data_IF_183918073005
#
_entry.id   IF_183918073005
#
_cell.length_a   1.000
_cell.length_b   1.000
_cell.length_c   1.000
_cell.angle_alpha   90.00
_cell.angle_beta   90.00
_cell.angle_gamma   90.00
#
_symmetry.space_group_name_H-M   'P 1'
#
loop_
_entity.id
_entity.type
_entity.pdbx_description
1 polymer ?
#
# COMPACT_ATOMS: atom_id res chain seq x y z
N UNK A 1 11.60 -5.79 8.02
CA UNK A 1 10.57 -6.54 7.93
C UNK A 1 10.39 -6.68 6.23
N UNK A 2 10.41 -7.85 5.47
CA UNK A 2 10.47 -7.40 4.17
C UNK A 2 9.05 -8.00 3.86
N UNK A 3 7.97 -7.79 3.11
CA UNK A 3 6.92 -7.72 2.67
C UNK A 3 7.06 -8.74 1.36
N UNK A 4 5.90 -9.84 1.45
CA UNK A 4 6.26 -10.94 0.33
C UNK A 4 4.67 -10.92 -0.16
N UNK A 5 4.53 -10.59 -1.56
CA UNK A 5 3.60 -10.30 -2.55
C UNK A 5 3.56 -11.31 -3.27
N UNK A 6 2.69 -12.69 -3.67
CA UNK A 6 2.72 -13.84 -4.53
C UNK A 6 1.38 -13.57 -5.34
N UNK A 7 2.46 -13.04 -6.64
CA UNK A 7 1.00 -13.58 -7.51
C UNK A 7 0.90 -14.36 -8.84
N UNK A 8 0.02 -15.37 -8.94
CA UNK A 8 0.38 -16.53 -9.78
C UNK A 8 -0.96 -16.12 -10.86
N UNK A 9 -0.44 -16.91 -11.65
CA UNK A 9 -2.18 -17.28 -13.07
C UNK A 9 -2.75 -18.31 -12.42
N UNK A 10 -3.80 -18.13 -12.56
CA UNK A 10 -4.99 -19.08 -11.75
C UNK A 10 -5.31 -19.47 -13.15
N UNK A 11 -4.69 -21.08 -13.22
CA UNK A 11 -4.89 -22.02 -13.98
C UNK A 11 -5.99 -23.38 -13.20
N UNK A 12 -7.21 -23.49 -13.64
CA UNK A 12 -8.20 -23.87 -13.02
C UNK A 12 -7.47 -25.31 -12.91
N UNK A 13 -7.86 -25.53 -11.62
CA UNK A 13 -7.74 -26.97 -11.06
C UNK A 13 -8.32 -27.30 -9.92
N UNK A 14 -9.37 -27.80 -9.68
CA UNK A 14 -10.12 -28.30 -8.51
C UNK A 14 -9.22 -28.08 -6.99
N UNK A 15 -10.18 -27.69 -6.38
CA UNK A 15 -9.66 -27.63 -4.79
C UNK A 15 -9.74 -29.44 -3.95
N UNK A 16 -8.57 -29.65 -3.61
CA UNK A 16 -8.83 -30.54 -2.55
C UNK A 16 -9.21 -29.86 -0.89
N UNK A 17 -10.19 -30.36 -0.70
CA UNK A 17 -10.73 -29.97 0.40
C UNK A 17 -9.61 -30.65 1.85
N UNK A 18 -8.78 -30.21 2.68
CA UNK A 18 -7.99 -30.08 3.89
C UNK A 18 -7.24 -29.20 4.36
N UNK A 19 -7.73 -28.44 5.30
CA UNK A 19 -7.16 -27.76 6.52
C UNK A 19 -5.23 -27.86 6.24
N UNK A 20 -4.53 -26.77 6.04
CA UNK A 20 -2.96 -26.90 6.00
C UNK A 20 -2.62 -26.90 4.57
N UNK A 21 -2.51 -25.60 4.08
CA UNK A 21 -2.38 -25.20 2.56
C UNK A 21 -2.46 -23.77 2.17
N UNK A 22 -1.70 -22.44 3.03
CA UNK A 22 -1.33 -21.25 2.91
C UNK A 22 -0.46 -21.42 1.51
N UNK A 23 0.78 -21.82 1.63
CA UNK A 23 1.93 -22.15 0.61
C UNK A 23 1.48 -23.04 -0.58
N UNK A 24 0.76 -23.94 -0.41
CA UNK A 24 0.84 -24.80 -1.61
C UNK A 24 -0.19 -24.03 -3.05
N UNK A 25 -1.28 -23.43 -2.03
CA UNK A 25 -1.92 -22.80 -2.85
C UNK A 25 -1.86 -22.21 -4.84
N UNK A 26 -0.14 -21.21 -3.75
CA UNK A 26 0.03 -20.01 -4.52
C UNK A 26 1.65 -20.40 -4.70
N UNK A 27 2.48 -21.88 -4.42
CA UNK A 27 3.53 -22.33 -4.91
C UNK A 27 3.37 -22.66 -6.26
N UNK A 28 4.67 -22.50 -7.17
CA UNK A 28 4.72 -23.53 -8.19
C UNK A 28 5.70 -24.65 -7.45
N UNK A 29 5.85 -25.49 -8.16
CA UNK A 29 7.09 -26.63 -7.91
C UNK A 29 8.25 -25.73 -8.61
N UNK A 30 9.22 -25.68 -8.23
CA UNK A 30 10.82 -25.11 -8.52
C UNK A 30 11.69 -25.58 -8.50
N UNK A 31 11.63 -26.81 -8.48
CA UNK A 31 12.81 -27.91 -8.74
C UNK A 31 13.05 -28.06 -10.26
N UNK A 32 14.48 -28.32 -10.31
CA UNK A 32 14.46 -28.04 -11.89
C UNK A 32 14.59 -26.61 -12.54
N UNK A 33 14.33 -25.43 -12.02
CA UNK A 33 14.26 -23.98 -12.48
C UNK A 33 15.48 -23.57 -12.31
N UNK A 34 16.19 -23.16 -13.63
CA UNK A 34 17.20 -22.42 -13.75
C UNK A 34 16.99 -20.66 -13.49
N UNK A 35 17.87 -20.60 -12.80
CA UNK A 35 17.63 -19.39 -11.83
C UNK A 35 18.91 -18.50 -13.23
N UNK A 36 18.69 -17.67 -13.79
CA UNK A 36 19.00 -16.80 -14.79
C UNK A 36 18.73 -15.26 -14.39
N UNK A 37 20.24 -14.68 -13.73
CA UNK A 37 20.48 -13.40 -13.63
C UNK A 37 20.27 -12.53 -15.02
N UNK A 38 19.78 -11.52 -15.42
CA UNK A 38 19.34 -11.46 -16.74
C UNK A 38 20.13 -10.06 -16.41
N UNK A 39 21.26 -10.09 -17.36
CA UNK A 39 22.66 -9.30 -17.22
C UNK A 39 23.00 -8.50 -18.92
N UNK A 40 21.71 -9.08 -19.69
CA UNK A 40 22.32 -8.64 -21.00
C UNK A 40 20.91 -8.66 -22.09
N UNK A 41 20.70 -7.52 -22.81
CA UNK A 41 19.63 -7.28 -23.45
C UNK A 41 20.69 -7.54 -24.99
N UNK A 42 20.81 -8.73 -25.73
CA UNK A 42 21.74 -9.17 -26.58
C UNK A 42 20.82 -8.48 -27.88
N UNK A 43 19.47 -8.25 -27.73
CA UNK A 43 18.93 -8.12 -29.26
C UNK A 43 17.99 -7.20 -29.23
N UNK A 44 17.94 -5.91 -30.00
CA UNK A 44 16.47 -4.84 -29.93
C UNK A 44 16.63 -4.10 -29.24
N UNK A 45 18.37 -3.13 -29.32
CA UNK A 45 18.49 -2.39 -28.20
C UNK A 45 17.94 -1.15 -28.64
N UNK A 46 17.89 -0.81 -29.91
CA UNK A 46 17.25 0.41 -30.49
C UNK A 46 15.41 0.72 -29.88
N UNK A 47 14.72 -0.82 -30.23
CA UNK A 47 13.43 -0.69 -29.82
C UNK A 47 13.18 -0.44 -28.37
N UNK A 48 14.09 -1.42 -27.81
CA UNK A 48 14.01 -1.36 -25.94
C UNK A 48 14.67 0.37 -25.76
N UNK A 49 15.38 1.20 -26.54
CA UNK A 49 15.55 2.91 -26.33
C UNK A 49 14.42 3.59 -26.41
N UNK A 50 13.88 3.20 -27.66
CA UNK A 50 12.65 3.74 -28.31
C UNK A 50 11.47 3.70 -27.05
N UNK A 51 11.22 2.16 -26.65
CA UNK A 51 10.08 2.28 -25.35
C UNK A 51 10.71 2.69 -23.67
N UNK A 52 11.86 2.63 -23.61
CA UNK A 52 12.15 3.28 -22.46
C UNK A 52 11.69 4.36 -22.17
N UNK A 53 12.71 5.40 -23.72
CA UNK A 53 12.29 6.71 -23.55
C UNK A 53 10.78 7.55 -23.73
N UNK A 54 9.89 6.77 -24.62
CA UNK A 54 8.60 6.82 -24.19
C UNK A 54 7.81 6.53 -23.00
N UNK A 55 8.28 5.79 -22.23
CA UNK A 55 8.29 5.60 -20.91
C UNK A 55 8.39 6.81 -20.21
N UNK A 56 9.35 7.35 -19.94
CA UNK A 56 10.30 8.54 -19.73
C UNK A 56 9.61 9.67 -20.32
N UNK A 57 9.42 9.92 -20.74
CA UNK A 57 8.69 11.32 -21.80
C UNK A 57 7.46 10.89 -20.72
N UNK A 58 6.84 9.86 -21.14
CA UNK A 58 5.35 9.83 -20.61
C UNK A 58 4.90 9.96 -19.07
N UNK A 59 6.02 9.71 -18.16
CA UNK A 59 6.26 9.89 -16.85
C UNK A 59 6.87 11.22 -16.30
N UNK A 60 7.27 12.16 -17.63
CA UNK A 60 7.78 13.83 -17.05
C UNK A 60 9.22 13.60 -17.54
N UNK A 61 10.05 12.75 -17.00
CA UNK A 61 11.60 12.83 -17.73
C UNK A 61 11.86 13.68 -18.50
N UNK A 62 12.05 14.78 -18.95
CA UNK A 62 12.92 15.52 -19.98
C UNK A 62 14.29 15.83 -19.31
N UNK A 63 14.46 15.27 -18.60
CA UNK A 63 16.64 16.09 -18.45
C UNK A 63 17.27 14.88 -18.90
N UNK A 64 16.98 13.91 -19.66
CA UNK A 64 17.79 12.93 -19.67
C UNK A 64 16.75 11.50 -20.74
N UNK A 65 17.55 11.23 -21.65
CA UNK A 65 17.01 10.28 -22.24
C UNK A 65 18.19 9.07 -22.85
N UNK A 66 18.04 7.91 -23.40
CA UNK A 66 18.72 6.96 -23.42
C UNK A 66 18.66 7.01 -25.34
N UNK A 67 20.41 7.15 -25.57
CA UNK A 67 20.36 6.96 -26.98
C UNK A 67 21.44 5.40 -27.41
N UNK A 68 21.41 4.61 -28.41
CA UNK A 68 22.25 4.24 -28.93
C UNK A 68 23.80 4.71 -28.65
N UNK A 69 24.74 3.24 -28.05
CA UNK A 69 26.13 4.06 -27.79
C UNK A 69 27.08 2.83 -29.12
N UNK A 70 28.14 4.07 -29.21
CA UNK A 70 28.69 3.97 -31.02
C UNK A 70 29.64 1.88 -30.90
N UNK A 71 29.35 1.56 -29.57
CA UNK A 71 29.69 -0.25 -29.41
C UNK A 71 28.16 -1.03 -29.90
N UNK A 72 27.46 -1.52 -30.59
CA UNK A 72 26.34 -2.49 -30.96
C UNK A 72 26.27 -2.84 -29.56
N UNK A 73 25.04 -2.82 -29.20
CA UNK A 73 24.30 -3.44 -27.97
C UNK A 73 24.21 -2.91 -26.70
N UNK A 74 25.10 -1.63 -26.83
CA UNK A 74 24.77 -0.93 -25.26
C UNK A 74 24.11 0.64 -25.68
N UNK A 75 23.94 0.97 -24.65
CA UNK A 75 23.09 2.40 -24.88
C UNK A 75 23.90 3.05 -24.02
N UNK A 76 23.86 4.48 -23.88
CA UNK A 76 24.06 6.01 -22.95
C UNK A 76 23.30 6.34 -22.71
N UNK A 77 23.02 7.05 -21.46
CA UNK A 77 21.79 8.21 -20.77
C UNK A 77 23.26 9.62 -21.22
N UNK A 78 22.22 10.18 -21.90
CA UNK A 78 22.73 11.74 -22.65
C UNK A 78 21.65 12.67 -22.09
N UNK A 79 21.88 13.98 -22.01
CA UNK A 79 21.49 15.16 -21.32
C UNK A 79 20.77 15.80 -23.00
N UNK A 80 20.12 16.52 -23.04
CA UNK A 80 19.47 16.97 -23.81
C UNK A 80 20.90 17.84 -25.39
N UNK A 81 21.51 18.53 -24.61
CA UNK A 81 22.26 19.13 -25.30
C UNK A 81 23.24 18.06 -25.79
N UNK A 82 23.06 16.34 -25.26
CA UNK A 82 23.89 14.86 -25.71
C UNK A 82 25.28 15.21 -24.74
N UNK A 83 25.30 16.00 -23.64
CA UNK A 83 26.71 15.29 -22.32
C UNK A 83 26.04 13.54 -21.93
N UNK A 84 26.78 13.05 -21.72
CA UNK A 84 27.13 11.88 -20.91
C UNK A 84 25.81 12.19 -19.37
N UNK A 85 25.12 11.72 -18.88
CA UNK A 85 24.29 12.06 -17.77
C UNK A 85 24.98 10.89 -16.49
N UNK A 86 25.74 10.39 -16.90
CA UNK A 86 25.44 8.81 -15.98
C UNK A 86 26.27 9.62 -14.64
N UNK A 87 27.18 10.15 -14.41
CA UNK A 87 27.62 11.09 -13.00
C UNK A 87 27.02 11.91 -12.49
N UNK A 88 25.75 12.45 -13.57
CA UNK A 88 24.21 13.23 -12.73
C UNK A 88 23.69 12.77 -12.18
N UNK A 89 22.95 11.87 -12.71
CA UNK A 89 22.09 11.08 -12.48
C UNK A 89 21.74 11.12 -11.28
N UNK A 90 20.03 11.42 -10.57
CA UNK A 90 19.94 11.00 -9.32
C UNK A 90 19.92 9.60 -8.26
N UNK A 91 19.48 9.08 -7.41
CA UNK A 91 19.49 7.78 -7.28
C UNK A 91 18.10 7.24 -7.89
N UNK A 92 17.29 7.79 -7.63
CA UNK A 92 15.76 8.05 -7.80
C UNK A 92 15.60 7.61 -9.97
N UNK A 93 16.59 8.32 -10.31
CA UNK A 93 16.87 8.36 -11.87
C UNK A 93 17.43 7.32 -11.82
N UNK A 94 18.63 6.90 -11.39
CA UNK A 94 19.10 5.38 -11.39
C UNK A 94 18.37 3.90 -11.36
N UNK A 95 17.73 4.53 -10.25
CA UNK A 95 16.92 2.97 -9.94
C UNK A 95 15.58 2.79 -10.92
N UNK A 96 15.26 4.34 -11.21
CA UNK A 96 14.23 4.27 -12.13
C UNK A 96 14.32 3.38 -13.93
N UNK A 97 15.41 4.11 -14.03
CA UNK A 97 16.00 3.38 -15.40
C UNK A 97 16.57 2.03 -15.22
N UNK A 98 16.93 1.57 -14.24
CA UNK A 98 17.24 0.28 -14.23
C UNK A 98 15.86 -0.61 -13.49
N UNK A 99 15.31 -0.02 -13.40
CA UNK A 99 13.64 -1.18 -13.30
C UNK A 99 13.09 -1.27 -14.68
N UNK A 100 13.21 -0.13 -15.30
CA UNK A 100 12.30 0.06 -17.33
C UNK A 100 13.46 -0.79 -17.83
N UNK A 101 14.96 -0.99 -17.91
CA UNK A 101 15.60 -2.27 -18.44
C UNK A 101 14.91 -3.32 -18.35
N UNK A 102 14.84 -3.50 -16.53
CA UNK A 102 14.62 -5.00 -16.42
C UNK A 102 12.94 -5.24 -17.03
N UNK A 103 12.28 -4.05 -16.80
CA UNK A 103 10.71 -4.03 -17.23
C UNK A 103 10.45 -4.37 -18.71
N UNK A 104 11.97 -3.99 -19.63
CA UNK A 104 11.49 -4.21 -21.15
C UNK A 104 12.52 -5.24 -21.28
N UNK A 105 13.04 -6.23 -20.55
CA UNK A 105 13.58 -7.56 -20.58
C UNK A 105 12.27 -8.53 -20.43
N UNK A 106 11.64 -8.16 -19.49
CA UNK A 106 10.17 -8.96 -19.26
C UNK A 106 9.40 -8.91 -20.61
N UNK A 107 9.43 -7.90 -21.48
CA UNK A 107 8.55 -8.21 -22.35
C UNK A 107 8.79 -8.80 -23.89
N UNK A 108 10.44 -8.77 -23.86
CA UNK A 108 11.18 -10.16 -24.65
C UNK A 108 11.24 -9.42 -26.12
N UNK A 109 12.25 -10.02 -27.18
CA UNK A 109 12.78 -10.17 -28.18
C UNK A 109 11.40 -10.10 -28.73
N UNK A 110 11.73 -9.17 -29.99
CA UNK A 110 10.29 -9.04 -30.85
C UNK A 110 10.88 -10.02 -32.33
N UNK A 111 11.61 -11.15 -31.85
CA UNK A 111 11.80 -12.33 -32.86
C UNK A 111 10.55 -13.55 -32.43
N UNK A 112 10.03 -13.81 -33.76
CA UNK A 112 8.97 -14.95 -33.57
C UNK A 112 9.09 -16.54 -33.55
N UNK A 113 11.01 -16.68 -33.05
CA UNK A 113 11.52 -17.32 -33.54
C UNK A 113 12.16 -18.04 -31.91
N UNK A 114 12.26 -17.00 -31.38
CA UNK A 114 12.62 -17.32 -29.82
C UNK A 114 11.64 -17.99 -29.31
N UNK A 115 11.89 -19.09 -28.75
CA UNK A 115 10.98 -20.16 -28.04
C UNK A 115 10.28 -19.63 -26.74
N UNK A 116 8.98 -19.33 -26.85
CA UNK A 116 8.10 -19.01 -26.09
C UNK A 116 8.71 -19.56 -24.72
N UNK A 117 9.69 -19.15 -23.51
CA UNK A 117 9.84 -19.85 -22.09
C UNK A 117 9.00 -19.19 -21.36
N UNK A 118 8.30 -20.19 -20.73
CA UNK A 118 7.45 -19.60 -19.21
C UNK A 118 8.59 -19.00 -18.46
N UNK A 119 7.84 -18.07 -17.55
CA UNK A 119 8.65 -17.63 -16.44
C UNK A 119 8.36 -17.02 -15.63
N UNK A 120 9.51 -17.15 -14.28
CA UNK A 120 8.36 -17.03 -12.85
C UNK A 120 9.93 -15.53 -13.01
N UNK A 121 9.26 -14.81 -12.32
CA UNK A 121 9.99 -12.93 -12.45
C UNK A 121 9.61 -13.19 -10.88
N UNK A 122 10.88 -12.33 -9.91
CA UNK A 122 10.95 -11.87 -8.96
C UNK A 122 11.58 -10.56 -9.10
N UNK A 123 10.35 -9.58 -8.40
CA UNK A 123 11.40 -8.09 -8.25
C UNK A 123 11.47 -7.72 -6.64
N UNK A 124 12.71 -7.82 -6.44
CA UNK A 124 12.87 -7.61 -5.41
C UNK A 124 13.32 -6.07 -5.10
N UNK A 125 12.65 -5.08 -4.16
CA UNK A 125 12.79 -4.28 -3.26
C UNK A 125 13.43 -2.96 -4.56
N UNK A 126 11.92 -2.76 -5.36
CA UNK A 126 11.93 -2.47 -6.81
C UNK A 126 12.58 -0.61 -6.64
N UNK A 127 12.33 -0.03 -5.29
CA UNK A 127 11.91 1.44 -4.40
C UNK A 127 13.16 1.71 -3.17
N UNK A 128 14.22 2.41 -3.60
CA UNK A 128 14.60 2.84 -2.52
C UNK A 128 13.98 3.70 -2.06
N UNK A 129 13.60 4.02 -0.64
CA UNK A 129 12.82 4.69 0.41
C UNK A 129 12.40 5.67 0.47
N UNK A 130 12.84 7.16 -0.77
CA UNK A 130 13.25 8.48 -0.50
C UNK A 130 12.48 9.18 -1.60
N UNK A 131 12.25 8.72 -2.15
CA UNK A 131 11.29 9.33 -4.25
C UNK A 131 9.77 8.56 -4.29
N UNK A 132 9.08 9.46 -3.69
CA UNK A 132 7.97 9.51 -4.08
C UNK A 132 7.47 9.41 -5.22
N UNK A 133 7.74 10.03 -6.57
CA UNK A 133 7.55 9.84 -8.01
C UNK A 133 8.03 8.98 -8.21
N UNK A 134 9.00 8.24 -7.54
CA UNK A 134 9.65 6.41 -8.27
C UNK A 134 8.92 5.87 -7.90
N UNK A 135 8.13 5.87 -7.03
CA UNK A 135 7.33 4.97 -6.16
C UNK A 135 6.16 4.94 -7.15
N UNK A 136 5.28 5.99 -7.61
CA UNK A 136 3.85 5.32 -7.82
C UNK A 136 4.28 5.23 -9.78
N UNK A 137 5.23 5.54 -9.87
CA UNK A 137 5.81 4.90 -11.30
C UNK A 137 5.72 3.71 -11.99
N UNK A 138 6.65 3.34 -10.51
CA UNK A 138 7.51 1.44 -10.93
C UNK A 138 6.33 1.01 -10.17
N UNK A 139 5.37 1.12 -9.27
CA UNK A 139 4.18 0.61 -8.64
C UNK A 139 2.92 0.49 -9.81
N UNK A 140 2.98 1.24 -10.75
CA UNK A 140 1.98 1.44 -11.81
C UNK A 140 2.65 0.47 -12.96
N UNK A 141 3.99 0.56 -13.30
CA UNK A 141 4.36 -0.76 -13.92
C UNK A 141 4.15 -1.75 -13.55
N UNK A 142 4.33 -2.29 -12.15
CA UNK A 142 4.48 -3.28 -11.74
C UNK A 142 2.75 -4.21 -11.59
N UNK A 143 1.81 -3.39 -11.36
CA UNK A 143 0.83 -3.51 -11.99
C UNK A 143 0.02 -4.04 -13.06
N UNK A 144 0.67 -3.20 -14.21
CA UNK A 144 0.70 -3.39 -15.91
C UNK A 144 1.30 -4.78 -15.60
N UNK A 145 1.98 -5.62 -15.20
CA UNK A 145 2.85 -7.04 -15.08
C UNK A 145 1.72 -7.55 -14.79
N UNK A 146 1.45 -7.26 -13.98
CA UNK A 146 0.22 -8.07 -13.25
C UNK A 146 -1.66 -8.13 -13.91
N UNK A 147 -2.04 -7.16 -14.70
CA UNK A 147 -2.83 -7.23 -15.82
C UNK A 147 -2.48 -8.08 -17.10
N UNK A 148 -1.41 -8.01 -17.36
CA UNK A 148 -0.62 -8.31 -18.36
C UNK A 148 -0.73 -10.32 -17.89
N UNK A 149 -0.30 -10.53 -16.97
CA UNK A 149 -0.68 -12.30 -16.63
C UNK A 149 -1.55 -12.83 -16.53
N UNK A 150 -2.66 -11.33 -15.38
CA UNK A 150 -4.25 -11.94 -15.51
C UNK A 150 -5.09 -12.25 -17.10
N UNK A 151 -4.53 -11.37 -17.88
CA UNK A 151 -5.11 -11.52 -19.34
C UNK A 151 -4.34 -12.67 -20.27
N UNK A 152 -3.65 -13.27 -19.79
CA UNK A 152 -2.95 -13.90 -20.54
C UNK A 152 -1.85 -13.39 -21.45
N UNK A 153 -1.48 -12.34 -21.34
CA UNK A 153 -0.88 -11.24 -22.52
C UNK A 153 0.52 -11.47 -22.58
N UNK A 154 1.05 -12.40 -21.57
CA UNK A 154 2.68 -12.45 -21.54
C UNK A 154 2.92 -13.96 -20.58
N UNK A 155 4.29 -13.98 -20.90
CA UNK A 155 4.36 -15.58 -20.67
C UNK A 155 4.81 -15.96 -18.92
N UNK A 156 4.70 -14.53 -18.32
CA UNK A 156 5.04 -14.97 -16.82
C UNK A 156 4.02 -15.93 -16.16
N UNK A 157 4.44 -16.50 -15.37
CA UNK A 157 3.50 -17.33 -14.66
C UNK A 157 3.37 -17.55 -13.47
N UNK A 158 4.35 -16.62 -12.95
CA UNK A 158 4.46 -16.50 -11.58
C UNK A 158 4.97 -14.90 -11.08
N UNK A 159 4.84 -13.82 -10.72
CA UNK A 159 5.35 -13.03 -9.88
C UNK A 159 5.63 -12.93 -8.47
N UNK A 160 6.83 -12.59 -8.11
CA UNK A 160 6.99 -12.59 -6.40
C UNK A 160 7.65 -11.12 -6.37
N UNK A 161 6.99 -10.56 -5.59
CA UNK A 161 7.72 -9.16 -5.37
C UNK A 161 7.77 -9.13 -3.77
N UNK A 162 9.48 -9.00 -3.71
CA UNK A 162 9.75 -8.87 -2.54
C UNK A 162 9.85 -7.13 -2.36
N UNK A 163 9.35 -6.21 -1.28
CA UNK A 163 9.83 -5.45 -0.51
C UNK A 163 9.72 -5.21 1.15
N UNK A 164 10.90 -4.11 1.53
CA UNK A 164 10.48 -3.23 2.87
C UNK A 164 9.21 -2.61 3.05
N UNK A 165 9.27 -1.52 1.78
CA UNK A 165 8.67 -0.50 1.70
C UNK A 165 6.80 0.06 1.48
N UNK A 166 6.49 -0.31 2.70
CA UNK A 166 4.85 -0.07 2.75
C UNK A 166 4.01 0.20 2.07
N UNK A 167 4.56 1.85 1.46
CA UNK A 167 4.15 2.53 0.53
C UNK A 167 4.05 1.93 -0.69
N UNK A 168 5.08 1.19 -1.23
CA UNK A 168 4.92 0.38 -2.58
C UNK A 168 4.51 -0.74 -2.31
N UNK A 169 3.82 -1.55 -1.32
CA UNK A 169 3.11 -2.36 -1.03
C UNK A 169 1.71 -2.16 -1.05
N UNK A 170 1.60 -1.04 -0.70
CA UNK A 170 -0.02 -0.50 -0.54
C UNK A 170 -0.56 -0.14 -1.91
N UNK A 171 0.11 0.53 -2.48
CA UNK A 171 0.24 1.08 -3.92
C UNK A 171 -0.23 -0.41 -5.23
N UNK A 172 0.98 -1.32 -4.80
CA UNK A 172 1.16 -2.50 -5.81
C UNK A 172 -0.22 -3.40 -5.49
N UNK A 173 -0.66 -3.38 -4.21
CA UNK A 173 -2.15 -4.18 -3.60
C UNK A 173 -3.30 -3.48 -3.65
N UNK A 174 -3.30 -2.19 -3.83
CA UNK A 174 -4.26 -1.70 -4.02
C UNK A 174 -5.68 -2.26 -4.69
N UNK A 175 -7.06 -2.21 -4.60
CA UNK A 175 -7.69 -2.71 -5.35
C UNK A 175 -8.73 -1.43 -5.58
N UNK A 176 -9.07 -0.99 -6.37
CA UNK A 176 -9.85 0.20 -6.60
C UNK A 176 -11.37 -0.51 -7.25
N UNK A 177 -12.03 -0.32 -6.58
CA UNK A 177 -13.51 -1.30 -6.97
C UNK A 177 -13.23 -2.43 -7.77
N UNK A 178 -14.23 -2.58 -9.07
CA UNK A 178 -14.08 -3.61 -9.63
C UNK A 178 -12.73 -4.37 -10.28
N UNK A 179 -11.61 -3.79 -10.38
CA UNK A 179 -10.28 -3.84 -10.88
C UNK A 179 -9.73 -4.85 -9.88
N UNK A 180 -9.54 -6.31 -10.52
CA UNK A 180 -8.68 -6.86 -9.56
C UNK A 180 -7.67 -6.94 -10.53
N UNK A 181 -6.33 -6.68 -9.59
CA UNK A 181 -4.91 -7.15 -10.58
C UNK A 181 -4.22 -8.22 -10.11
N UNK A 182 -5.23 -9.31 -10.62
CA UNK A 182 -5.28 -10.66 -10.31
C UNK A 182 -5.58 -11.40 -8.66
N UNK A 183 -5.12 -12.50 -8.03
CA UNK A 183 -5.40 -13.16 -7.24
C UNK A 183 -3.47 -13.32 -6.45
N UNK A 184 -3.52 -13.02 -5.42
CA UNK A 184 -2.47 -13.05 -4.75
C UNK A 184 -2.58 -13.52 -3.01
N UNK A 185 -1.51 -14.18 -2.33
CA UNK A 185 -1.18 -14.56 -1.33
C UNK A 185 -0.67 -13.65 -0.79
N UNK A 186 -0.02 -13.15 0.88
CA UNK A 186 0.91 -12.29 1.36
C UNK A 186 1.53 -13.29 2.80
N UNK A 187 3.09 -13.01 2.40
CA UNK A 187 3.68 -13.34 3.58
C UNK A 187 4.22 -11.74 4.19
N UNK A 188 5.06 -12.22 5.42
CA UNK A 188 5.77 -11.32 5.80
C UNK A 188 6.56 -12.09 6.82
N UNK A 189 8.24 -11.40 6.13
CA UNK A 189 9.35 -12.58 6.21
C UNK A 189 9.91 -11.44 7.83
N UNK A 190 10.15 -12.14 9.11
CA UNK A 190 10.69 -11.48 10.38
C UNK A 190 11.77 -12.61 10.53
N UNK A 191 12.61 -11.91 11.47
CA UNK A 191 14.14 -12.62 11.81
C UNK A 191 14.18 -12.36 13.10
N UNK A 192 13.93 -13.24 14.30
CA UNK A 192 14.17 -12.99 15.55
C UNK A 192 15.10 -14.12 15.91
N UNK A 193 16.10 -13.70 17.68
CA UNK A 193 17.06 -14.88 17.59
C UNK A 193 18.07 -15.29 16.66
N UNK A 194 18.42 -14.57 15.28
CA UNK A 194 19.08 -14.73 14.44
C UNK A 194 18.58 -15.78 13.35
N UNK A 195 17.47 -16.23 13.78
CA UNK A 195 16.50 -17.41 12.37
C UNK A 195 15.41 -16.54 11.98
N UNK A 196 15.11 -16.39 10.74
CA UNK A 196 14.17 -16.11 9.49
C UNK A 196 12.74 -17.07 9.59
N UNK A 197 12.17 -16.07 9.57
CA UNK A 197 10.38 -16.66 9.21
C UNK A 197 9.32 -16.30 8.59
N UNK A 198 8.59 -17.08 8.02
CA UNK A 198 7.93 -16.39 6.80
C UNK A 198 6.63 -16.86 7.49
N UNK A 199 6.00 -15.73 7.65
CA UNK A 199 4.64 -15.71 8.00
C UNK A 199 3.09 -15.60 6.81
N UNK A 200 2.33 -16.95 6.30
CA UNK A 200 1.75 -16.12 5.94
C UNK A 200 0.15 -15.47 6.21
N UNK A 201 -0.45 -14.87 5.17
CA UNK A 201 -1.69 -14.15 5.84
C UNK A 201 -2.69 -14.63 4.35
N UNK A 202 -4.17 -14.61 4.87
CA UNK A 202 -4.81 -14.73 4.11
C UNK A 202 -5.27 -13.42 3.49
N UNK A 203 -5.46 -12.52 4.05
CA UNK A 203 -5.65 -11.20 4.06
C UNK A 203 -4.50 -9.79 3.74
N UNK A 204 -4.40 -9.21 3.11
CA UNK A 204 -3.09 -8.11 3.05
C UNK A 204 -2.90 -7.67 4.30
N UNK A 205 -1.90 -7.78 5.38
CA UNK A 205 -1.47 -7.76 6.54
C UNK A 205 -1.04 -6.33 7.08
N UNK A 206 -0.58 -5.52 5.61
CA UNK A 206 -0.11 -3.94 5.86
C UNK A 206 -1.27 -3.12 6.34
N UNK A 207 -1.14 -2.54 7.28
CA UNK A 207 -2.51 -1.22 7.61
C UNK A 207 -1.80 0.14 7.32
N UNK A 208 -2.38 0.96 7.33
CA UNK A 208 -1.89 1.98 7.43
C UNK A 208 -1.38 2.24 8.94
N UNK A 209 -0.87 3.99 9.01
CA UNK A 209 -0.73 4.23 10.47
C UNK A 209 -1.84 4.62 11.09
N UNK A 210 -2.64 5.03 10.57
CA UNK A 210 -4.37 5.14 10.98
C UNK A 210 -4.69 4.26 11.66
N UNK A 211 -5.02 3.19 10.70
CA UNK A 211 -5.21 1.77 10.94
C UNK A 211 -4.77 0.78 12.29
N UNK A 212 -3.50 1.38 12.46
CA UNK A 212 -3.06 0.99 13.43
C UNK A 212 -3.22 1.46 14.77
N UNK A 213 -3.60 2.82 14.64
CA UNK A 213 -3.85 3.46 15.66
C UNK A 213 -5.69 2.99 16.29
N UNK A 214 -6.37 2.85 15.18
CA UNK A 214 -7.71 1.78 15.47
C UNK A 214 -7.35 0.51 16.68
N UNK A 215 -6.42 -0.08 15.47
CA UNK A 215 -5.70 -1.46 16.49
C UNK A 215 -5.54 -1.07 17.62
N UNK A 216 -4.81 -0.50 17.99
CA UNK A 216 -4.33 -0.33 19.17
C UNK A 216 -5.20 0.37 20.68
N UNK A 217 -6.45 1.21 19.41
CA UNK A 217 -7.21 1.17 20.09
C UNK A 217 -8.36 0.07 20.87
N UNK A 218 -8.89 -0.67 20.18
CA UNK A 218 -9.45 -1.88 20.37
C UNK A 218 -8.79 -2.67 21.16
N UNK A 219 -7.67 -2.67 21.06
CA UNK A 219 -6.52 -3.70 22.23
C UNK A 219 -6.43 -3.07 23.62
N UNK A 220 -7.32 -2.10 24.00
CA UNK A 220 -7.19 -0.87 24.95
C UNK A 220 -6.80 -1.24 26.53
N UNK A 221 -7.33 -2.47 26.64
CA UNK A 221 -7.49 -3.19 27.86
C UNK A 221 -5.85 -3.67 28.22
N UNK A 222 -5.07 -3.83 26.99
CA UNK A 222 -3.64 -4.31 27.24
C UNK A 222 -2.47 -3.16 26.97
N UNK A 223 -2.55 -1.89 27.09
CA UNK A 223 -1.87 -0.78 26.64
C UNK A 223 -1.73 0.34 28.00
N UNK A 224 -1.04 0.95 27.89
CA UNK A 224 -0.92 1.73 29.24
C UNK A 224 -1.61 3.08 29.06
N UNK A 225 -2.09 3.56 30.18
CA UNK A 225 -2.95 5.36 30.23
C UNK A 225 -2.23 5.85 28.99
N UNK A 226 -1.52 6.55 29.00
CA UNK A 226 -0.59 6.97 28.12
C UNK A 226 -0.15 6.54 26.48
N UNK A 227 -0.83 5.38 26.28
CA UNK A 227 -0.65 4.88 24.92
C UNK A 227 -1.97 5.49 24.58
N UNK A 228 -3.27 5.43 25.33
CA UNK A 228 -4.79 5.40 25.21
C UNK A 228 -4.76 6.58 24.83
N UNK A 229 -4.23 7.69 25.74
CA UNK A 229 -4.31 8.93 25.06
C UNK A 229 -3.99 9.29 24.18
N UNK A 230 -2.24 9.20 23.74
CA UNK A 230 -1.89 9.67 22.47
C UNK A 230 -2.61 8.79 21.55
N UNK A 231 -3.32 7.46 21.61
CA UNK A 231 -3.80 6.90 20.54
C UNK A 231 -5.40 7.87 19.78
N UNK A 232 -6.08 8.15 21.04
CA UNK A 232 -7.06 8.70 21.20
C UNK A 232 -7.03 10.17 20.13
N UNK A 233 -6.45 10.80 20.55
CA UNK A 233 -6.01 12.12 20.17
C UNK A 233 -5.24 12.19 18.98
N UNK A 234 -4.23 11.24 18.36
CA UNK A 234 -4.16 11.09 16.81
C UNK A 234 -5.08 10.61 16.17
N UNK A 235 -6.22 9.46 16.53
CA UNK A 235 -7.24 9.22 15.72
C UNK A 235 -8.13 10.64 15.33
N UNK A 236 -8.38 11.13 16.45
CA UNK A 236 -9.51 12.45 15.95
C UNK A 236 -8.35 13.66 15.39
N UNK A 237 -7.38 13.83 16.04
CA UNK A 237 -6.44 15.15 14.89
C UNK A 237 -6.19 14.81 13.59
N UNK A 238 -5.81 13.23 12.97
CA UNK A 238 -6.52 12.51 11.69
C UNK A 238 -7.68 12.84 11.04
N UNK A 239 -8.49 12.55 11.57
CA UNK A 239 -9.93 12.20 10.92
C UNK A 239 -10.82 14.40 10.93
N UNK A 240 -10.48 14.82 12.27
CA UNK A 240 -11.22 15.85 12.31
C UNK A 240 -10.35 17.13 11.64
N UNK A 241 -9.03 16.98 12.55
CA UNK A 241 -8.65 18.21 11.80
C UNK A 241 -7.79 18.35 11.01
N UNK A 242 -6.81 17.36 10.52
CA UNK A 242 -6.34 17.34 9.06
C UNK A 242 -7.10 16.89 7.63
N UNK A 243 -8.34 15.96 8.26
CA UNK A 243 -8.97 15.96 7.20
C UNK A 243 -10.47 16.76 7.27
N UNK A 244 -10.66 16.85 7.95
CA UNK A 244 -12.06 17.47 8.16
C UNK A 244 -11.73 19.10 8.08
N UNK A 245 -10.95 19.44 8.57
CA UNK A 245 -10.42 20.79 8.91
C UNK A 245 -11.25 21.27 9.93
N UNK A 246 -11.98 20.67 11.05
CA UNK A 246 -12.34 20.95 12.27
C UNK A 246 -11.40 20.72 13.22
N UNK A 247 -11.61 21.79 14.42
CA UNK A 247 -10.80 21.85 15.35
C UNK A 247 -10.76 20.89 16.47
N UNK A 248 -10.38 20.24 17.21
CA UNK A 248 -10.74 19.31 18.47
C UNK A 248 -11.56 20.24 19.19
N UNK A 249 -10.89 21.30 19.87
CA UNK A 249 -11.96 21.63 20.73
C UNK A 249 -13.46 22.47 20.05
N UNK A 250 -13.68 22.43 18.94
CA UNK A 250 -14.91 22.45 18.91
C UNK A 250 -15.88 21.68 18.06
N UNK A 251 -15.45 20.29 18.60
CA UNK A 251 -16.01 19.46 18.60
C UNK A 251 -17.00 19.21 19.32
N UNK A 252 -16.93 19.61 20.80
CA UNK A 252 -18.08 19.60 21.98
C UNK A 252 -19.50 20.59 21.60
N UNK A 253 -19.46 21.65 19.97
CA UNK A 253 -20.21 22.31 20.02
C UNK A 253 -21.79 21.43 19.50
N UNK A 254 -21.58 20.02 19.07
CA UNK A 254 -22.39 19.27 18.35
C UNK A 254 -23.06 18.42 19.67
N UNK A 255 -22.67 18.53 20.78
CA UNK A 255 -23.07 17.79 21.92
C UNK A 255 -24.26 18.64 22.79
N UNK A 256 -25.23 18.20 23.45
CA UNK A 256 -26.00 18.07 24.20
C UNK A 256 -25.32 18.94 25.77
N UNK A 257 -26.05 19.82 26.71
CA UNK A 257 -25.57 20.63 27.28
C UNK A 257 -24.51 20.03 28.56
N UNK A 258 -25.14 18.94 28.62
CA UNK A 258 -24.54 17.80 30.06
C UNK A 258 -23.36 17.01 29.99
N UNK A 259 -23.61 17.10 28.13
CA UNK A 259 -22.41 16.00 27.30
C UNK A 259 -21.22 16.68 27.20
N UNK A 260 -21.44 18.38 26.47
CA UNK A 260 -20.16 18.82 26.45
C UNK A 260 -19.23 19.23 27.25
N UNK A 261 -19.30 19.01 28.60
CA UNK A 261 -18.70 18.99 29.53
C UNK A 261 -17.42 17.39 29.37
N UNK A 262 -18.47 16.56 29.52
CA UNK A 262 -17.76 15.60 29.35
C UNK A 262 -16.34 15.60 27.64
N UNK A 263 -16.92 16.00 26.56
CA UNK A 263 -16.33 16.35 25.55
C UNK A 263 -15.05 16.68 26.12
N UNK A 264 -15.01 18.29 26.27
CA UNK A 264 -13.99 18.65 27.15
C UNK A 264 -13.42 17.90 28.22
N UNK A 265 -13.77 17.40 28.61
CA UNK A 265 -12.68 16.80 29.70
C UNK A 265 -12.33 15.75 29.25
N UNK A 266 -12.62 14.79 27.89
CA UNK A 266 -11.98 14.16 27.16
C UNK A 266 -10.92 14.73 26.32
N UNK A 267 -11.03 15.66 25.71
CA UNK A 267 -10.41 16.56 24.60
C UNK A 267 -9.01 16.71 26.02
N UNK A 268 -9.17 17.78 26.88
CA UNK A 268 -8.21 17.96 27.93
C UNK A 268 -7.51 16.54 28.33
N UNK A 269 -8.06 15.43 28.66
CA UNK A 269 -7.19 14.54 29.00
C UNK A 269 -6.44 13.55 27.64
N UNK A 270 -6.70 13.69 26.36
CA UNK A 270 -6.20 13.10 25.73
C UNK A 270 -5.05 13.90 25.11
N UNK A 271 -4.89 15.57 25.44
CA UNK A 271 -3.98 16.49 25.49
C UNK A 271 -2.73 16.27 26.54
N UNK A 272 -3.29 16.25 27.61
CA UNK A 272 -2.55 15.72 29.10
C UNK A 272 -1.60 14.81 29.16
N UNK A 273 -1.88 13.32 28.69
CA UNK A 273 -1.05 12.11 28.33
C UNK A 273 -0.18 12.70 27.02
N UNK A 274 0.46 13.84 26.68
CA UNK A 274 1.44 14.11 25.95
C UNK A 274 2.42 14.62 26.94
N UNK A 275 2.05 15.22 28.19
CA UNK A 275 3.26 15.80 28.69
C UNK A 275 3.18 15.16 30.68
N UNK A 276 2.97 14.17 30.95
CA UNK A 276 3.06 14.44 32.12
C UNK A 276 3.10 12.54 32.79
N UNK A 277 4.11 12.18 33.32
CA UNK A 277 4.34 11.30 34.11
C UNK A 277 3.79 11.99 35.43
N UNK A 278 2.46 11.92 35.83
CA UNK A 278 2.44 12.36 37.59
C UNK A 278 1.71 10.79 38.06
N UNK A 279 2.72 11.04 39.15
CA UNK A 279 2.82 9.76 40.50
C UNK A 279 1.91 10.21 41.60
N UNK A 280 0.37 10.46 41.49
CA UNK A 280 -0.05 10.64 42.16
C UNK A 280 -0.95 9.73 42.59
N UNK A 281 -1.52 9.41 43.69
CA UNK A 281 -2.47 9.38 44.45
C UNK A 281 -3.98 9.19 43.99
N UNK A 282 -4.63 8.31 42.72
CA UNK A 282 -5.75 8.19 42.84
C UNK A 282 -6.63 6.80 42.93
N UNK A 283 -7.42 6.54 43.50
CA UNK A 283 -7.96 5.14 43.82
C UNK A 283 -9.45 4.84 43.03
N UNK A 284 -8.96 5.34 41.34
CA UNK A 284 -10.10 4.82 40.72
C UNK A 284 -9.12 4.10 39.39
N UNK A 285 -9.85 2.85 39.27
CA UNK A 285 -8.90 2.21 38.19
C UNK A 285 -8.43 2.66 36.79
N UNK A 286 -7.11 2.66 36.64
CA UNK A 286 -6.93 2.90 35.36
C UNK A 286 -8.40 2.92 34.02
N UNK A 287 -8.61 1.98 34.46
CA UNK A 287 -9.51 0.77 33.65
C UNK A 287 -10.94 2.23 33.25
N UNK A 288 -11.37 2.22 34.44
CA UNK A 288 -12.56 2.76 34.58
C UNK A 288 -12.94 4.34 33.68
N UNK A 289 -11.74 5.02 34.01
CA UNK A 289 -11.55 5.60 33.71
C UNK A 289 -11.58 5.99 31.64
N UNK A 290 -10.78 4.80 31.69
CA UNK A 290 -10.25 4.77 30.12
C UNK A 290 -11.61 4.20 29.41
N UNK A 291 -12.80 3.40 29.91
CA UNK A 291 -13.64 2.81 29.38
C UNK A 291 -14.67 4.14 29.50
N UNK A 292 -14.54 5.55 30.38
CA UNK A 292 -15.63 6.18 30.21
C UNK A 292 -15.45 7.48 29.45
N UNK A 293 -14.15 7.56 29.00
CA UNK A 293 -13.49 8.40 28.06
C UNK A 293 -13.39 8.00 26.53
N UNK A 294 -13.40 6.12 26.59
CA UNK A 294 -14.10 5.77 25.27
C UNK A 294 -15.14 6.01 25.30
N UNK A 295 -16.28 5.77 25.61
CA UNK A 295 -17.83 6.08 25.21
C UNK A 295 -17.88 7.38 24.52
N UNK A 296 -17.00 8.24 24.84
CA UNK A 296 -17.18 9.98 24.90
C UNK A 296 -16.70 10.05 23.60
N UNK A 297 -15.63 9.46 23.02
CA UNK A 297 -14.81 9.31 22.14
C UNK A 297 -15.50 8.57 20.99
N UNK A 298 -16.28 7.29 21.13
CA UNK A 298 -17.58 7.25 20.29
C UNK A 298 -18.83 7.80 19.96
N UNK A 299 -18.94 8.86 21.13
CA UNK A 299 -19.69 9.68 20.83
C UNK A 299 -19.88 10.73 20.25
N UNK A 300 -18.17 11.35 19.81
CA UNK A 300 -17.77 12.44 18.93
C UNK A 300 -18.35 12.09 17.73
N UNK A 301 -18.01 10.98 17.20
CA UNK A 301 -18.40 9.80 15.76
C UNK A 301 -19.96 10.53 15.70
N UNK A 302 -20.57 9.62 17.07
CA UNK A 302 -22.14 9.42 16.47
C UNK A 302 -22.72 11.41 16.29
N UNK A 303 -22.28 12.49 17.22
CA UNK A 303 -22.69 13.57 16.91
C UNK A 303 -22.19 14.18 15.33
N UNK A 304 -20.95 13.90 15.26
CA UNK A 304 -20.79 14.31 14.14
C UNK A 304 -21.07 13.48 12.88
N UNK A 305 -22.10 12.68 12.67
CA UNK A 305 -22.90 12.05 11.85
C UNK A 305 -22.06 10.98 11.26
N UNK A 306 -20.68 10.66 11.83
CA UNK A 306 -19.59 9.55 11.08
C UNK A 306 -19.65 8.30 12.15
N UNK A 307 -20.88 7.91 12.52
CA UNK A 307 -20.95 6.76 13.43
C UNK A 307 -20.40 5.26 12.33
N UNK A 308 -20.31 5.65 10.99
CA UNK A 308 -20.13 4.09 10.10
C UNK A 308 -18.80 4.71 10.15
N UNK A 309 -18.10 5.37 9.88
CA UNK A 309 -16.89 5.09 10.21
C UNK A 309 -16.08 4.45 11.12
N UNK A 310 -16.31 4.96 12.67
CA UNK A 310 -15.99 4.30 13.79
C UNK A 310 -16.09 3.20 13.80
N UNK A 311 -17.70 2.42 13.51
CA UNK A 311 -18.09 0.99 13.50
C UNK A 311 -17.07 0.37 12.52
N UNK A 312 -16.78 0.76 11.17
CA UNK A 312 -16.00 -0.09 10.20
C UNK A 312 -14.58 -0.03 10.63
N UNK A 313 -13.66 0.95 11.99
CA UNK A 313 -12.34 0.99 12.05
C UNK A 313 -12.52 0.40 13.39
N UNK A 314 -13.36 -0.21 13.85
CA UNK A 314 -13.63 -1.05 15.19
C UNK A 314 -14.28 -2.39 14.85
N UNK A 315 -14.09 -2.78 13.58
CA UNK A 315 -14.09 -3.74 13.08
C UNK A 315 -16.24 -4.79 13.36
N UNK A 316 -16.98 -3.41 13.81
CA UNK A 316 -17.90 -4.32 13.97
C UNK A 316 -19.29 -4.36 13.23
N UNK A 317 -18.33 -3.98 12.00
CA UNK A 317 -19.14 -4.54 10.09
C UNK A 317 -18.18 -5.25 9.43
N UNK A 318 -18.50 -6.43 9.22
CA UNK A 318 -18.10 -7.34 8.56
C UNK A 318 -18.23 -7.06 6.88
N UNK A 319 -17.37 -6.49 5.87
CA UNK A 319 -17.60 -5.89 4.44
C UNK A 319 -17.93 -7.48 3.46
N UNK A 320 -18.79 -7.51 3.62
CA UNK A 320 -19.87 -8.29 2.65
C UNK A 320 -19.93 -7.08 1.22
N UNK A 321 -18.92 -7.75 0.39
CA UNK A 321 -18.84 -6.75 -0.56
C UNK A 321 -20.68 -7.48 -1.60
N UNK A 322 -21.29 -5.85 -1.97
CA UNK A 322 -22.40 -5.97 -2.15
C UNK A 322 -22.32 -6.91 -3.86
N UNK A 323 -22.97 -7.75 -4.15
CA UNK A 323 -23.64 -8.20 -5.46
C UNK A 323 -24.71 -7.52 -5.63
N UNK A 324 -24.92 -7.34 -7.23
CA UNK A 324 -26.12 -6.18 -7.94
C UNK A 324 -27.05 -5.07 -7.45
N UNK A 325 -27.42 -4.34 -8.01
CA UNK A 325 -28.01 -4.37 -9.06
C UNK A 325 -27.72 -3.41 -9.97
N UNK A 326 -28.50 -3.24 -11.49
CA UNK A 326 -27.89 -2.50 -12.24
C UNK A 326 -28.83 -0.86 -12.21
N UNK A 327 -28.56 -0.44 -12.46
CA UNK A 327 -29.06 0.84 -13.30
C UNK A 327 -28.30 2.14 -13.26
N UNK A 328 -28.26 2.12 -15.11
CA UNK A 328 -27.36 3.69 -15.81
C UNK A 328 -27.50 5.04 -15.18
N UNK A 329 -26.60 5.44 -15.06
CA UNK A 329 -26.37 6.86 -15.33
C UNK A 329 -24.66 7.42 -15.31
N UNK A 330 -24.37 7.59 -16.22
CA UNK A 330 -22.81 8.13 -16.62
C UNK A 330 -22.42 9.25 -15.18
N UNK A 331 -21.86 9.13 -13.94
CA UNK A 331 -21.37 10.11 -13.68
C UNK A 331 -20.10 9.71 -12.70
N UNK A 332 -19.20 10.91 -13.63
CA UNK A 332 -17.43 10.19 -12.67
C UNK A 332 -16.94 10.54 -11.26
N UNK A 333 -17.43 9.58 -10.63
CA UNK A 333 -17.20 9.70 -8.89
C UNK A 333 -15.72 9.19 -8.86
N UNK A 334 -14.90 10.34 -8.48
CA UNK A 334 -13.57 10.01 -8.01
C UNK A 334 -13.75 8.77 -6.96
N UNK A 335 -13.38 7.37 -7.19
CA UNK A 335 -12.88 6.46 -6.33
C UNK A 335 -11.79 6.53 -5.63
N UNK A 336 -12.42 6.36 -4.37
CA UNK A 336 -12.03 6.43 -3.02
C UNK A 336 -12.28 5.52 -2.31
N UNK A 337 -11.51 4.31 -1.53
CA UNK A 337 -12.05 3.18 -0.21
C UNK A 337 -12.90 3.61 0.23
N UNK A 338 -13.87 2.94 0.97
CA UNK A 338 -14.79 3.14 2.05
C UNK A 338 -14.32 4.38 3.20
N UNK A 339 -13.16 3.76 3.66
CA UNK A 339 -12.09 5.00 4.80
C UNK A 339 -11.63 6.29 3.83
N UNK A 340 -11.48 6.47 2.80
CA UNK A 340 -10.95 7.46 1.86
C UNK A 340 -12.28 8.14 1.53
N UNK A 341 -13.87 7.74 1.49
CA UNK A 341 -14.79 8.14 1.00
C UNK A 341 -15.41 8.94 2.41
N UNK A 342 -14.99 8.07 3.40
CA UNK A 342 -15.72 8.85 4.69
C UNK A 342 -14.92 9.96 5.68
N UNK A 343 -13.38 9.81 5.19
CA UNK A 343 -12.46 10.69 4.68
C UNK A 343 -12.76 12.22 4.11
N UNK A 344 -13.32 11.45 2.81
CA UNK A 344 -13.53 12.88 2.21
C UNK A 344 -14.99 13.38 2.69
N UNK A 345 -15.93 12.87 2.72
CA UNK A 345 -16.91 13.19 3.43
C UNK A 345 -16.89 14.45 4.26
N UNK A 346 -16.13 14.42 5.28
CA UNK A 346 -15.50 15.02 6.57
C UNK A 346 -15.13 16.55 6.20
N UNK A 347 -14.14 16.42 4.75
CA UNK A 347 -13.29 17.33 4.07
C UNK A 347 -14.33 18.61 3.45
N UNK A 348 -15.52 17.99 2.83
CA UNK A 348 -16.52 18.21 2.19
C UNK A 348 -17.91 19.20 3.25
N UNK A 349 -18.07 18.60 4.32
CA UNK A 349 -19.21 19.27 5.33
C UNK A 349 -18.16 20.44 5.77
N UNK A 350 -17.13 20.89 5.51
CA UNK A 350 -16.52 22.05 6.23
C UNK A 350 -16.16 22.95 5.29
N UNK A 351 -17.05 23.24 4.07
CA UNK A 351 -17.50 24.27 3.42
C UNK A 351 -18.88 24.84 3.50
#
# INVERSE_FOLDING_TARGET
>A
MIILLLVKLSQMGEAGDGSGASLGKYALNLEGIKIFNIYRMDFGVEHSVSEINRILKSFGFKNFKLATASKKGNYKIIRDNGEDAKETLSEGERTFITFLYFYQLLKGSNNKQDIVTEKVVVIDDPISSLDSNVLFMVSSLVRQIMIDMRDNKTDIKQLIILTHNIYFHKEVTFKQGKKTYGEGGYWIVKKKDNQSYIIPYDKNPIKTSYQLLWKELINRDKQSLASIQNVMRRILENYFKFLGNIDLDSLEEKFELDDKMRCRSLISWINDGSHYISDDLYIESNEDVVERYFQVFKKIFDTQGHTAHFNMMMGETEYEGNQSESSTSDEKRESSTPIEVAMREVAVTSE
#
